data_IF_500051283799
#
_entry.id   IF_500051283799
#
_cell.length_a   1.000
_cell.length_b   1.000
_cell.length_c   1.000
_cell.angle_alpha   90.00
_cell.angle_beta   90.00
_cell.angle_gamma   90.00
#
_symmetry.space_group_name_H-M   'P 1'
#
loop_
_entity.id
_entity.type
_entity.pdbx_description
1 polymer ?
#
# COMPACT_ATOMS: atom_id res chain seq x y z
N UNK A 1 1.31 14.14 8.02
CA UNK A 1 1.27 12.79 7.68
C UNK A 1 2.60 12.27 7.25
N UNK A 2 3.40 11.65 7.70
CA UNK A 2 4.80 11.48 6.99
C UNK A 2 4.77 9.74 6.95
N UNK A 3 5.12 9.47 5.65
CA UNK A 3 5.02 8.00 5.13
C UNK A 3 6.35 7.66 5.14
N UNK A 4 6.63 6.63 5.19
CA UNK A 4 8.12 5.52 5.32
C UNK A 4 9.28 6.24 6.40
N UNK A 5 8.49 6.30 7.87
CA UNK A 5 9.52 7.16 8.99
C UNK A 5 10.63 6.52 8.70
N UNK A 6 10.84 5.77 8.80
CA UNK A 6 11.91 4.55 8.89
C UNK A 6 13.07 5.42 8.29
N UNK A 7 12.94 6.40 7.46
CA UNK A 7 13.84 7.03 5.81
C UNK A 7 14.51 7.92 6.63
N UNK A 8 13.57 8.55 7.55
CA UNK A 8 14.30 9.69 8.40
C UNK A 8 14.86 9.78 9.47
N UNK A 9 16.03 10.43 9.89
CA UNK A 9 16.98 10.25 10.81
C UNK A 9 15.50 10.59 12.06
N UNK A 10 16.03 9.60 13.26
CA UNK A 10 15.23 9.81 14.27
C UNK A 10 14.95 11.14 14.79
N UNK A 11 16.47 11.96 14.76
CA UNK A 11 16.45 13.24 15.66
C UNK A 11 15.62 14.31 14.81
N UNK A 12 15.14 14.34 13.61
CA UNK A 12 14.51 15.11 12.68
C UNK A 12 13.04 14.86 12.91
N UNK A 13 12.83 13.44 13.68
CA UNK A 13 11.08 13.36 13.36
C UNK A 13 11.18 13.66 15.64
N UNK A 14 12.35 13.76 16.14
CA UNK A 14 11.89 14.29 17.90
C UNK A 14 11.84 15.88 17.43
N UNK A 15 13.16 16.36 17.19
CA UNK A 15 12.69 17.44 17.05
C UNK A 15 11.60 18.60 16.58
N UNK A 16 11.13 17.78 15.65
CA UNK A 16 9.70 18.00 15.00
C UNK A 16 8.53 17.60 15.74
N UNK A 17 8.67 16.80 16.84
CA UNK A 17 7.48 16.76 17.61
C UNK A 17 7.77 17.28 18.74
N UNK A 18 8.69 17.75 18.90
CA UNK A 18 9.07 18.71 20.31
C UNK A 18 8.23 20.46 19.82
N UNK A 19 8.93 20.32 18.54
CA UNK A 19 8.37 21.66 18.03
C UNK A 19 6.55 22.01 17.97
N UNK A 20 6.04 20.85 17.53
CA UNK A 20 4.66 20.85 17.82
C UNK A 20 4.16 20.67 18.83
N UNK A 21 4.92 20.22 20.28
CA UNK A 21 4.44 19.85 21.25
C UNK A 21 4.79 21.57 21.83
N UNK A 22 5.51 21.85 21.50
CA UNK A 22 5.91 23.84 21.93
C UNK A 22 4.98 24.79 21.47
N UNK A 23 4.33 24.42 20.48
CA UNK A 23 3.62 25.44 19.63
C UNK A 23 2.26 25.22 20.04
N UNK A 24 2.03 23.70 20.44
CA UNK A 24 -0.02 23.77 20.75
C UNK A 24 -0.09 24.15 22.40
N UNK A 25 1.23 24.26 23.03
CA UNK A 25 1.40 25.34 24.51
C UNK A 25 1.67 26.48 24.64
N UNK A 26 1.53 27.02 23.31
CA UNK A 26 2.48 28.61 23.54
C UNK A 26 1.02 29.18 23.26
N UNK A 27 0.97 30.00 24.71
CA UNK A 27 -0.40 31.15 24.44
C UNK A 27 0.11 32.28 23.29
N UNK A 28 -1.34 32.01 22.30
CA UNK A 28 -1.40 32.40 20.73
C UNK A 28 -1.54 33.58 21.06
N UNK A 29 -0.88 34.91 21.26
CA UNK A 29 -1.55 35.95 22.38
C UNK A 29 -0.78 36.84 23.18
N UNK A 30 0.45 37.28 23.57
CA UNK A 30 0.07 38.43 24.54
C UNK A 30 -0.88 39.55 23.17
N UNK A 31 -1.34 40.11 24.54
CA UNK A 31 -2.69 41.15 23.86
C UNK A 31 -1.79 42.07 22.81
N UNK A 32 -1.85 42.57 21.78
CA UNK A 32 -1.30 43.49 20.84
C UNK A 32 0.07 42.95 20.47
N UNK A 33 0.23 41.59 20.24
CA UNK A 33 1.51 40.79 19.33
C UNK A 33 0.49 40.13 18.18
N UNK A 34 1.12 41.29 16.44
CA UNK A 34 0.10 39.88 15.26
C UNK A 34 1.11 38.94 15.13
N UNK A 35 0.73 37.49 15.91
CA UNK A 35 1.41 37.00 15.14
C UNK A 35 0.87 36.14 13.72
N UNK A 36 2.26 36.65 12.88
CA UNK A 36 2.07 36.13 11.39
C UNK A 36 2.19 34.68 11.25
N UNK A 37 2.18 33.97 12.16
CA UNK A 37 2.39 32.40 13.00
C UNK A 37 1.09 32.33 12.52
N UNK A 38 0.18 32.50 11.93
CA UNK A 38 -1.35 31.85 11.61
C UNK A 38 -0.90 30.66 12.54
N UNK A 39 -2.57 30.70 13.50
CA UNK A 39 -2.85 29.69 14.43
C UNK A 39 -2.30 27.56 13.46
N UNK A 40 -1.27 27.39 14.19
CA UNK A 40 -1.01 25.89 13.81
C UNK A 40 -1.71 25.02 14.44
N UNK A 41 -3.05 24.98 14.05
CA UNK A 41 -4.12 23.74 14.87
C UNK A 41 -3.34 22.71 14.24
N UNK A 42 -2.25 22.21 14.56
CA UNK A 42 -1.85 20.85 14.51
C UNK A 42 -2.55 19.92 15.52
N UNK A 43 -3.55 18.92 15.03
CA UNK A 43 -4.59 18.29 15.67
C UNK A 43 -4.01 16.86 15.82
N UNK A 44 -2.77 16.58 14.66
CA UNK A 44 -2.33 15.46 15.24
C UNK A 44 -1.37 14.98 14.55
N UNK A 45 -0.11 14.25 14.37
CA UNK A 45 0.49 14.28 13.79
C UNK A 45 0.34 12.37 13.43
N UNK A 46 0.05 12.14 11.95
CA UNK A 46 0.04 10.75 11.53
C UNK A 46 1.53 10.09 11.21
N UNK A 47 2.39 8.92 11.32
CA UNK A 47 3.54 8.36 11.08
C UNK A 47 3.22 7.17 10.37
N UNK A 48 3.41 6.76 9.38
CA UNK A 48 3.59 5.38 8.40
C UNK A 48 4.75 4.80 9.21
N UNK A 49 5.06 4.00 10.34
CA UNK A 49 5.78 2.65 10.37
C UNK A 49 5.88 1.68 9.76
N UNK A 50 7.08 1.24 9.34
CA UNK A 50 7.15 -0.51 9.10
C UNK A 50 7.99 -0.97 10.54
N UNK A 51 6.63 -1.73 10.63
CA UNK A 51 7.13 -2.81 12.38
C UNK A 51 6.51 -2.80 13.52
N UNK A 52 6.71 -2.70 14.58
CA UNK A 52 6.38 -3.21 15.30
C UNK A 52 6.20 -1.70 16.51
N UNK A 53 5.15 -1.38 17.08
CA UNK A 53 4.81 0.09 17.99
C UNK A 53 6.36 0.38 18.59
N UNK A 54 6.79 -1.00 18.86
CA UNK A 54 8.19 -0.60 20.43
C UNK A 54 9.05 -0.17 19.32
N UNK A 55 9.64 -0.37 17.79
CA UNK A 55 10.30 -0.14 17.23
C UNK A 55 10.27 1.50 16.70
N UNK A 56 9.43 2.05 16.85
CA UNK A 56 8.77 3.64 16.79
C UNK A 56 8.64 4.16 17.73
N UNK A 57 8.52 3.60 19.01
CA UNK A 57 8.99 4.54 20.61
C UNK A 57 10.53 4.34 20.85
N UNK A 58 10.97 2.90 20.30
CA UNK A 58 12.92 3.35 20.54
C UNK A 58 13.21 4.20 19.95
N UNK A 59 12.38 4.69 18.37
CA UNK A 59 12.86 5.45 17.62
C UNK A 59 12.68 6.73 18.15
N UNK A 60 11.72 7.25 18.85
CA UNK A 60 11.42 8.69 19.37
C UNK A 60 11.78 8.62 20.11
N UNK A 61 12.37 7.55 21.20
CA UNK A 61 12.90 8.16 22.30
C UNK A 61 12.21 8.11 23.58
N UNK A 62 12.26 8.27 25.24
CA UNK A 62 11.68 7.84 25.62
C UNK A 62 11.07 9.18 26.75
N UNK A 63 11.72 10.55 26.34
CA UNK A 63 10.90 11.34 26.49
C UNK A 63 10.20 12.04 25.50
N UNK A 64 9.81 12.21 24.20
CA UNK A 64 8.83 12.58 23.61
C UNK A 64 8.03 11.18 23.43
N UNK A 65 8.10 10.17 23.60
CA UNK A 65 7.25 9.48 24.01
C UNK A 65 6.19 9.66 24.90
N UNK A 66 6.69 10.53 25.97
CA UNK A 66 6.00 10.71 26.81
C UNK A 66 5.00 12.23 26.58
N UNK A 67 5.48 12.89 25.65
CA UNK A 67 5.05 13.68 24.97
C UNK A 67 3.92 13.76 24.00
N UNK A 68 3.55 12.75 23.16
CA UNK A 68 2.50 12.13 22.67
C UNK A 68 1.68 10.97 23.22
N UNK A 69 0.14 11.51 22.90
CA UNK A 69 -0.98 10.42 22.78
C UNK A 69 -0.56 9.97 21.76
N UNK A 70 -0.33 7.98 21.56
CA UNK A 70 -0.16 7.49 20.63
C UNK A 70 -0.82 6.85 20.34
N UNK A 71 -1.82 6.60 19.37
CA UNK A 71 -2.84 5.87 18.75
C UNK A 71 -2.28 5.20 17.33
N UNK A 72 -2.53 3.98 18.07
CA UNK A 72 -1.81 3.05 16.62
C UNK A 72 -2.89 2.49 15.78
N UNK A 73 -2.67 2.17 14.65
CA UNK A 73 -3.88 1.43 13.84
C UNK A 73 -2.73 0.71 12.67
N UNK A 74 -3.69 -0.39 12.77
CA UNK A 74 -2.92 -1.76 12.29
C UNK A 74 -3.81 -2.16 10.99
N UNK A 75 -2.47 -1.75 9.49
CA UNK A 75 -2.85 -2.05 8.36
C UNK A 75 -2.79 -3.59 7.89
N UNK A 76 -3.59 -3.96 7.09
CA UNK A 76 -3.98 -5.14 6.90
C UNK A 76 -2.45 -5.92 6.05
N UNK A 77 -1.99 -6.69 6.70
CA UNK A 77 -0.58 -7.60 5.54
C UNK A 77 -1.21 -7.96 4.67
N UNK A 78 -0.02 -7.59 3.57
CA UNK A 78 0.29 -8.05 2.63
C UNK A 78 -0.42 -9.30 1.76
N UNK A 79 -0.60 -10.38 2.75
CA UNK A 79 -1.00 -11.30 2.54
C UNK A 79 -2.43 -11.68 2.76
N UNK A 80 -2.91 -10.92 4.33
CA UNK A 80 -4.41 -10.40 4.26
C UNK A 80 -4.79 -9.91 2.77
N UNK A 81 -3.91 -8.29 2.18
CA UNK A 81 -4.69 -8.03 0.90
C UNK A 81 -4.86 -9.65 -0.42
N UNK A 82 -3.54 -10.07 0.00
CA UNK A 82 -4.10 -11.31 -1.24
C UNK A 82 -5.21 -11.76 -0.97
N UNK A 83 -5.49 -12.17 0.23
CA UNK A 83 -6.55 -13.28 0.38
C UNK A 83 -7.60 -12.80 0.32
N UNK A 84 -8.00 -11.56 0.94
CA UNK A 84 -9.00 -10.37 0.04
C UNK A 84 -9.23 -10.27 -1.41
N UNK A 85 -8.40 -10.08 -2.02
CA UNK A 85 -8.03 -10.10 -3.59
C UNK A 85 -8.77 -11.39 -4.35
N UNK A 86 -8.34 -12.38 -3.64
CA UNK A 86 -8.63 -14.28 -3.73
C UNK A 86 -10.14 -14.22 -3.77
N UNK A 87 -10.64 -13.94 -2.80
CA UNK A 87 -12.07 -14.50 -2.15
C UNK A 87 -13.06 -13.42 -3.38
N UNK A 88 -12.50 -12.39 -2.86
CA UNK A 88 -13.46 -11.21 -3.96
C UNK A 88 -13.60 -10.68 -5.08
N UNK A 89 -12.64 -11.09 -5.75
CA UNK A 89 -12.26 -10.48 -7.03
C UNK A 89 -12.22 -11.94 -7.91
N UNK A 90 -11.10 -13.06 -8.03
CA UNK A 90 -10.42 -14.26 -8.41
C UNK A 90 -11.33 -15.09 -8.55
N UNK A 91 -11.92 -15.69 -7.21
CA UNK A 91 -13.11 -16.71 -6.98
C UNK A 91 -14.44 -16.60 -7.44
N UNK A 92 -14.92 -14.99 -7.37
CA UNK A 92 -16.23 -15.25 -7.67
C UNK A 92 -16.43 -14.39 -9.10
N UNK A 93 -15.60 -14.54 -9.75
CA UNK A 93 -15.44 -14.29 -11.34
C UNK A 93 -16.39 -15.49 -12.04
N UNK A 94 -17.68 -14.70 -12.12
CA UNK A 94 -18.95 -15.72 -13.21
C UNK A 94 -19.10 -15.13 -14.47
N UNK A 95 -18.05 -14.65 -14.97
CA UNK A 95 -17.51 -14.08 -16.26
C UNK A 95 -16.32 -13.65 -16.32
N UNK A 96 -15.69 -14.93 -17.19
CA UNK A 96 -14.05 -14.62 -17.52
C UNK A 96 -12.76 -15.77 -17.26
N UNK A 97 -11.52 -15.49 -18.02
CA UNK A 97 -10.77 -16.70 -17.81
C UNK A 97 -10.48 -16.97 -16.35
N UNK A 98 -10.79 -18.18 -15.78
CA UNK A 98 -10.37 -19.00 -14.44
C UNK A 98 -9.13 -18.96 -14.80
N UNK A 99 -8.81 -18.96 -13.08
CA UNK A 99 -7.26 -18.85 -13.13
C UNK A 99 -7.40 -19.88 -12.49
N UNK A 100 -6.00 -21.45 -12.71
CA UNK A 100 -5.69 -22.37 -12.74
C UNK A 100 -4.93 -22.59 -10.99
N UNK A 101 -5.47 -23.63 -10.55
CA UNK A 101 -4.75 -23.56 -8.97
C UNK A 101 -3.56 -23.87 -8.92
N UNK A 102 -3.38 -24.27 -10.65
CA UNK A 102 -1.40 -24.56 -10.58
C UNK A 102 -0.99 -23.26 -10.73
N UNK A 103 -1.55 -22.11 -11.64
CA UNK A 103 -0.95 -20.84 -11.48
C UNK A 103 -1.10 -20.07 -10.57
N UNK A 104 -2.20 -19.83 -9.67
CA UNK A 104 -2.33 -19.48 -8.68
C UNK A 104 -1.43 -19.80 -7.64
N UNK A 105 -0.77 -21.01 -7.47
CA UNK A 105 0.06 -21.29 -6.47
C UNK A 105 1.38 -21.14 -7.22
N UNK A 106 1.55 -21.09 -7.74
CA UNK A 106 2.77 -20.34 -8.34
C UNK A 106 3.36 -19.30 -8.26
N UNK A 107 2.12 -18.47 -8.08
CA UNK A 107 2.23 -16.69 -8.33
C UNK A 107 2.42 -16.26 -6.56
N UNK A 108 1.30 -17.88 -5.85
CA UNK A 108 1.85 -17.39 -4.29
C UNK A 108 3.53 -18.15 -4.12
N UNK A 109 3.65 -18.95 -4.43
CA UNK A 109 4.81 -19.01 -4.65
C UNK A 109 5.94 -18.69 -4.74
N UNK A 110 6.23 -17.82 -5.73
CA UNK A 110 6.77 -16.69 -5.76
C UNK A 110 6.59 -15.34 -4.96
N UNK A 111 5.71 -15.29 -4.42
CA UNK A 111 5.10 -14.32 -3.38
C UNK A 111 6.39 -14.58 -1.89
N UNK A 112 6.56 -15.70 -1.85
CA UNK A 112 6.91 -16.41 -0.51
C UNK A 112 8.32 -16.37 -1.04
N UNK A 113 8.93 -16.48 -1.93
CA UNK A 113 10.33 -16.92 -2.35
C UNK A 113 11.01 -15.65 -2.81
N UNK A 114 9.91 -14.66 -3.12
CA UNK A 114 10.88 -12.90 -3.65
C UNK A 114 10.69 -11.75 -2.68
N UNK A 115 10.02 -11.94 -1.42
CA UNK A 115 9.79 -10.71 -0.69
C UNK A 115 8.40 -10.25 -1.43
N UNK A 116 7.53 -10.69 -1.90
CA UNK A 116 7.39 -10.07 -3.45
C UNK A 116 5.69 -9.13 -3.00
N UNK A 117 5.87 -7.71 -3.34
CA UNK A 117 4.98 -6.72 -2.89
C UNK A 117 3.42 -7.56 -3.13
N UNK A 118 2.20 -6.95 -2.91
CA UNK A 118 1.26 -7.08 -3.22
C UNK A 118 0.85 -6.40 -5.01
N UNK A 119 1.92 -5.30 -5.55
CA UNK A 119 2.13 -4.97 -6.78
C UNK A 119 2.50 -5.85 -7.51
N UNK A 120 3.53 -6.85 -6.92
CA UNK A 120 4.27 -7.86 -8.06
C UNK A 120 3.19 -9.20 -7.86
N UNK A 121 2.59 -9.70 -6.93
CA UNK A 121 0.92 -10.42 -6.86
C UNK A 121 -0.10 -9.90 -8.49
N UNK A 122 -0.08 -8.49 -8.10
CA UNK A 122 -1.11 -8.18 -9.35
C UNK A 122 -0.31 -7.74 -10.18
N UNK A 123 0.61 -7.43 -10.72
CA UNK A 123 1.49 -7.71 -11.94
C UNK A 123 1.47 -9.08 -12.91
N UNK A 124 1.84 -9.92 -11.89
CA UNK A 124 1.70 -11.74 -12.00
C UNK A 124 0.40 -12.42 -12.32
N UNK A 125 -0.65 -11.90 -11.80
CA UNK A 125 -1.94 -12.12 -11.91
C UNK A 125 -2.16 -11.16 -14.03
N UNK A 126 -1.99 -10.13 -13.84
CA UNK A 126 -2.35 -9.29 -14.86
C UNK A 126 -1.28 -10.12 -16.28
N UNK A 127 -0.25 -10.84 -15.90
CA UNK A 127 0.32 -11.18 -17.06
C UNK A 127 -0.32 -12.94 -16.93
N UNK A 128 -0.78 -13.35 -16.07
CA UNK A 128 -1.25 -14.56 -16.38
C UNK A 128 -2.69 -14.85 -17.17
N UNK A 129 -3.49 -13.67 -17.03
CA UNK A 129 -4.16 -13.14 -17.82
C UNK A 129 -4.17 -12.49 -18.95
N UNK A 130 -3.33 -12.10 -19.32
CA UNK A 130 -2.40 -11.50 -20.69
C UNK A 130 -2.40 -12.69 -21.69
N UNK A 131 -1.32 -13.97 -20.81
CA UNK A 131 -0.85 -14.80 -21.58
C UNK A 131 -2.51 -15.57 -22.41
N UNK A 132 -3.21 -16.13 -21.06
CA UNK A 132 -4.26 -16.50 -21.80
C UNK A 132 -4.75 -15.89 -22.97
N UNK A 133 -5.62 -14.94 -23.04
CA UNK A 133 -5.58 -13.99 -23.91
C UNK A 133 -4.90 -13.71 -25.19
N UNK A 134 -3.87 -13.55 -25.30
CA UNK A 134 -3.00 -14.31 -26.45
C UNK A 134 -2.33 -15.10 -26.94
N UNK A 135 -2.72 -16.38 -25.64
CA UNK A 135 -3.19 -17.84 -26.62
C UNK A 135 -3.91 -18.24 -27.68
N UNK A 136 -5.21 -17.36 -26.84
CA UNK A 136 -6.57 -17.55 -27.85
C UNK A 136 -6.54 -16.63 -28.82
N UNK A 137 -5.79 -15.64 -28.85
CA UNK A 137 -5.65 -14.63 -29.87
C UNK A 137 -4.90 -15.47 -31.30
N UNK A 138 -3.75 -16.43 -30.71
CA UNK A 138 -2.82 -16.87 -31.60
C UNK A 138 -3.64 -17.79 -32.52
N UNK A 139 -4.68 -18.57 -31.44
CA UNK A 139 -5.46 -19.92 -31.69
C UNK A 139 -6.63 -18.92 -32.58
N UNK A 140 -7.14 -18.24 -32.00
CA UNK A 140 -8.27 -17.51 -33.07
C UNK A 140 -7.69 -16.78 -34.40
N UNK A 141 -6.47 -16.35 -34.60
CA UNK A 141 -5.87 -15.79 -35.87
C UNK A 141 -5.57 -17.37 -36.57
N UNK A 142 -5.04 -18.05 -36.27
CA UNK A 142 -5.17 -19.52 -36.90
C UNK A 142 -6.49 -19.87 -37.20
N UNK A 143 -7.55 -20.26 -36.12
CA UNK A 143 -8.74 -20.86 -36.83
C UNK A 143 -9.50 -19.74 -37.76
N UNK A 144 -8.79 -18.35 -38.20
CA UNK A 144 -9.15 -17.56 -38.62
C UNK A 144 -8.91 -17.52 -40.02
N UNK A 145 -7.25 -18.07 -40.26
CA UNK A 145 -6.79 -17.91 -41.37
C UNK A 145 -7.10 -19.74 -41.95
N UNK A 146 -7.74 -20.41 -41.32
CA UNK A 146 -8.54 -21.82 -41.84
C UNK A 146 -9.92 -21.64 -42.62
N UNK A 147 -10.82 -20.81 -41.72
CA UNK A 147 -12.01 -20.46 -42.67
C UNK A 147 -12.07 -20.29 -43.81
N UNK A 148 -12.92 -21.65 -44.54
CA UNK A 148 -12.86 -21.17 -46.38
C UNK A 148 -13.53 -19.50 -46.67
N UNK A 149 -13.01 -18.77 -47.19
CA UNK A 149 -13.70 -17.92 -47.75
C UNK A 149 -15.08 -17.71 -48.15
N UNK A 150 -15.75 -17.22 -47.45
CA UNK A 150 -17.02 -17.06 -48.16
C UNK A 150 -16.95 -16.98 -49.82
N UNK A 151 -17.59 -17.96 -50.42
CA UNK A 151 -17.82 -17.67 -51.86
C UNK A 151 -19.01 -16.66 -52.37
N UNK A 152 -18.82 -15.42 -52.49
CA UNK A 152 -19.45 -14.72 -52.94
C UNK A 152 -20.29 -15.02 -53.97
N UNK A 153 -21.34 -15.55 -53.98
CA UNK A 153 -22.71 -15.00 -55.35
C UNK A 153 -22.98 -13.77 -55.51
#
# INVERSE_FOLDING_TARGET
CFLDVEKFQPELIRDLIYLLFVLRGAPHGRPGMVSHLGNIDCQGLVLCAYGTQDVLFERLGTRESTMVDVQAYHLPTTSTCISMITSEVIIPRRAGPELTAGIYFQLMDDLEARDATLGGFIRGLRMAFLSHYTDDLKNLKQFLSQMPKSQTT
#
